data_IF_214285183546
#
_entry.id   IF_214285183546
#
_cell.length_a   1.000
_cell.length_b   1.000
_cell.length_c   1.000
_cell.angle_alpha   90.00
_cell.angle_beta   90.00
_cell.angle_gamma   90.00
#
_symmetry.space_group_name_H-M   'P 1'
#
loop_
_entity.id
_entity.type
_entity.pdbx_description
1 polymer ?
#
# COMPACT_ATOMS: atom_id res chain seq x y z
N UNK A 1 9.64 9.03 4.16
CA UNK A 1 9.87 8.65 2.86
C UNK A 1 10.62 7.50 2.98
N UNK A 2 11.34 6.82 3.59
CA UNK A 2 11.91 5.81 4.35
C UNK A 2 11.22 4.42 4.61
N UNK A 3 10.32 4.79 5.51
CA UNK A 3 9.66 3.30 5.57
C UNK A 3 8.85 3.23 4.94
N UNK A 4 8.18 4.06 3.62
CA UNK A 4 7.66 3.69 2.90
C UNK A 4 8.42 3.01 1.14
N UNK A 5 9.65 3.65 1.31
CA UNK A 5 10.51 2.70 0.73
C UNK A 5 9.94 0.86 0.78
N UNK A 6 10.88 0.86 2.25
CA UNK A 6 11.02 -0.44 2.79
C UNK A 6 9.60 -0.93 2.39
N UNK A 7 8.54 -0.39 3.02
CA UNK A 7 7.27 -1.30 2.42
C UNK A 7 7.18 -1.90 1.49
N UNK A 8 7.48 -0.38 0.15
CA UNK A 8 7.22 -1.03 -1.05
C UNK A 8 7.92 -2.33 -1.53
N UNK A 9 9.70 -1.80 -0.91
CA UNK A 9 10.47 -2.72 -0.85
C UNK A 9 10.38 -4.48 -1.11
N UNK A 10 9.49 -4.52 0.29
CA UNK A 10 9.04 -5.98 0.54
C UNK A 10 7.65 -6.72 -0.13
N UNK A 11 6.43 -4.85 -0.53
CA UNK A 11 5.51 -5.81 -0.66
C UNK A 11 5.25 -5.70 -2.02
N UNK A 12 5.74 -4.57 -3.18
CA UNK A 12 5.91 -3.95 -4.21
C UNK A 12 4.76 -2.42 -3.89
N UNK A 13 5.17 -1.84 -4.67
CA UNK A 13 4.65 -0.47 -4.49
C UNK A 13 3.06 -0.60 -5.38
N UNK A 14 2.67 -1.41 -6.08
CA UNK A 14 1.37 -1.51 -6.75
C UNK A 14 0.41 -2.43 -5.93
N UNK A 15 1.49 -3.21 -5.28
CA UNK A 15 0.14 -4.18 -3.99
C UNK A 15 -0.24 -2.87 -2.53
N UNK A 16 0.57 -2.18 -2.37
CA UNK A 16 0.01 -1.32 -1.21
C UNK A 16 -0.70 -0.58 -1.48
N UNK A 17 -0.67 0.21 -3.11
CA UNK A 17 -1.42 0.73 -3.80
C UNK A 17 -3.12 0.94 -3.76
N UNK A 18 -3.77 1.55 -3.31
CA UNK A 18 -5.21 1.85 -3.80
C UNK A 18 -5.88 2.32 -4.85
N UNK A 19 -5.44 0.93 -6.02
CA UNK A 19 -5.63 2.21 -7.20
C UNK A 19 -7.37 1.94 -7.94
N UNK A 20 -8.19 1.78 -6.79
CA UNK A 20 -9.97 1.46 -7.05
C UNK A 20 -10.14 2.39 -5.96
N UNK A 21 -9.07 2.99 -5.32
CA UNK A 21 -10.21 4.68 -4.07
C UNK A 21 -10.16 5.55 -4.96
N UNK A 22 -11.06 6.55 -3.86
CA UNK A 22 -11.36 7.76 -5.00
C UNK A 22 -10.35 8.74 -5.41
N UNK A 23 -9.23 8.46 -4.03
CA UNK A 23 -8.08 9.22 -4.35
C UNK A 23 -7.20 9.32 -5.97
N UNK A 24 -6.99 8.10 -6.06
CA UNK A 24 -6.57 7.59 -6.97
C UNK A 24 -7.55 7.98 -8.59
N UNK A 25 -8.53 7.80 -8.53
CA UNK A 25 -9.35 8.27 -9.47
C UNK A 25 -9.44 9.65 -9.67
N UNK A 26 -9.13 10.57 -8.42
CA UNK A 26 -9.94 11.94 -8.32
C UNK A 26 -8.35 12.61 -9.04
N UNK A 27 -7.06 11.99 -9.16
CA UNK A 27 -5.89 12.13 -9.48
C UNK A 27 -6.06 12.01 -10.98
N UNK A 28 -6.84 11.14 -11.64
CA UNK A 28 -6.60 10.29 -12.77
C UNK A 28 -5.19 9.64 -13.49
N UNK A 29 -4.96 9.01 -11.94
CA UNK A 29 -3.90 8.13 -12.50
C UNK A 29 -4.02 6.86 -13.20
N UNK A 30 -5.12 6.38 -13.04
CA UNK A 30 -5.63 5.28 -14.02
C UNK A 30 -5.23 5.49 -15.30
N UNK A 31 -4.74 4.39 -16.78
CA UNK A 31 -4.03 4.72 -17.46
C UNK A 31 -2.79 5.22 -17.75
N UNK A 32 -2.48 5.85 -16.62
CA UNK A 32 -1.40 6.59 -17.13
C UNK A 32 0.20 5.43 -17.09
N UNK A 33 1.14 5.39 -17.69
CA UNK A 33 2.51 4.73 -17.61
C UNK A 33 3.19 5.36 -16.13
N UNK A 34 3.16 4.99 -15.13
CA UNK A 34 3.56 5.24 -13.96
C UNK A 34 4.99 4.29 -13.58
N UNK A 35 5.85 4.92 -13.38
CA UNK A 35 7.16 4.01 -13.11
C UNK A 35 6.98 4.00 -11.17
N UNK A 36 7.56 2.65 -10.31
CA UNK A 36 7.22 2.86 -9.04
C UNK A 36 7.62 3.77 -8.30
N UNK A 37 8.81 4.33 -8.54
CA UNK A 37 9.06 5.70 -7.77
C UNK A 37 8.17 6.82 -8.47
N UNK A 38 7.40 7.24 -8.95
CA UNK A 38 6.37 7.96 -9.60
C UNK A 38 5.57 7.61 -8.55
N UNK A 39 4.99 6.72 -8.72
CA UNK A 39 4.01 5.98 -7.65
C UNK A 39 4.24 5.98 -6.20
N UNK A 40 5.36 5.76 -5.92
CA UNK A 40 6.28 6.08 -4.52
C UNK A 40 6.11 7.59 -4.25
N UNK A 41 5.95 8.78 -4.78
CA UNK A 41 5.94 10.36 -4.65
C UNK A 41 4.60 10.52 -4.47
N UNK A 42 3.44 9.64 -5.37
CA UNK A 42 2.41 9.97 -4.98
C UNK A 42 1.76 9.43 -3.44
N UNK A 43 2.29 7.96 -3.37
CA UNK A 43 1.41 7.66 -1.93
C UNK A 43 2.41 8.59 -1.01
N UNK A 44 3.31 8.86 -1.25
CA UNK A 44 4.06 10.22 0.25
C UNK A 44 3.01 10.55 0.21
N UNK A 45 2.56 11.85 -1.28
CA UNK A 45 1.90 13.06 -1.19
C UNK A 45 0.66 12.75 -0.17
N UNK A 46 -0.20 11.97 -1.36
CA UNK A 46 -1.61 11.67 -0.93
C UNK A 46 -1.54 9.94 -0.26
N UNK A 47 -1.32 9.71 1.22
CA UNK A 47 -1.32 8.59 1.79
C UNK A 47 -2.40 7.98 2.02
N UNK A 48 -4.01 8.77 1.63
CA UNK A 48 -5.34 7.81 1.40
C UNK A 48 -5.32 6.96 0.67
N UNK A 49 -3.81 7.28 -0.69
CA UNK A 49 -4.16 6.06 -1.74
C UNK A 49 -3.09 4.72 -1.43
N UNK A 50 -3.06 4.57 0.37
CA UNK A 50 -1.82 3.56 0.87
C UNK A 50 -3.53 3.00 1.33
N UNK A 51 -3.24 0.72 0.78
CA UNK A 51 -4.31 0.35 1.00
C UNK A 51 -4.07 0.39 2.60
N UNK A 52 -5.63 -0.38 3.32
CA UNK A 52 -5.12 -0.35 4.78
C UNK A 52 -6.29 -1.49 5.06
N UNK A 53 -6.22 -2.40 6.11
CA UNK A 53 -5.00 -2.45 6.84
C UNK A 53 -3.68 -1.96 6.41
N UNK A 54 -2.45 -1.69 6.93
CA UNK A 54 -0.90 -2.46 6.90
C UNK A 54 -0.68 -2.02 8.45
N UNK A 55 0.09 -3.48 8.63
CA UNK A 55 0.51 -3.69 9.41
C UNK A 55 2.01 -4.23 9.67
N UNK A 56 2.85 -3.71 10.81
CA UNK A 56 3.91 -4.13 10.68
C UNK A 56 4.22 -4.81 11.95
N UNK A 57 5.06 -6.44 11.80
CA UNK A 57 5.77 -7.25 12.74
C UNK A 57 6.79 -7.23 12.82
N UNK A 58 7.56 -7.21 13.80
CA UNK A 58 9.18 -7.48 13.74
C UNK A 58 9.75 -6.90 12.54
N UNK A 59 9.66 -6.18 11.64
CA UNK A 59 10.15 -5.36 10.10
C UNK A 59 9.46 -6.15 9.20
N UNK A 60 7.94 -7.18 9.25
CA UNK A 60 7.28 -7.52 8.85
C UNK A 60 6.57 -6.64 7.80
N UNK A 61 6.29 -6.46 6.91
CA UNK A 61 4.73 -5.94 6.44
C UNK A 61 3.88 -6.60 5.73
N UNK A 62 2.62 -6.65 6.52
CA UNK A 62 1.40 -7.00 5.72
C UNK A 62 0.29 -5.69 5.17
N UNK A 63 -0.47 -6.05 4.10
CA UNK A 63 -0.87 -5.29 4.07
C UNK A 63 -2.65 -6.05 3.29
N UNK A 64 -3.81 -5.52 3.83
CA UNK A 64 -4.86 -5.66 3.24
C UNK A 64 -5.16 -6.07 2.29
N UNK A 65 -5.69 -6.93 1.12
CA UNK A 65 -5.78 -6.95 -0.06
C UNK A 65 -7.05 -6.54 -0.71
N UNK A 66 -8.31 -6.77 0.29
CA UNK A 66 -9.76 -6.70 -0.07
C UNK A 66 -9.87 -6.06 1.06
N UNK A 67 -9.66 -5.11 2.28
CA UNK A 67 -9.80 -4.13 3.25
C UNK A 67 -9.63 -5.09 4.74
N UNK A 68 -10.16 -4.99 6.11
CA UNK A 68 -10.56 -5.24 7.01
C UNK A 68 -10.44 -7.20 6.53
N UNK A 69 -9.47 -7.86 6.96
CA UNK A 69 -9.85 -9.59 7.13
C UNK A 69 -9.02 -9.75 8.56
N UNK A 70 -10.20 -10.49 9.68
CA UNK A 70 -9.52 -10.40 10.87
C UNK A 70 -8.84 -11.62 10.96
N UNK A 71 -9.19 -13.07 10.31
CA UNK A 71 -8.10 -14.39 10.17
C UNK A 71 -7.00 -14.06 9.58
N UNK A 72 -7.29 -13.11 8.73
CA UNK A 72 -5.50 -12.99 8.08
C UNK A 72 -4.69 -12.35 8.77
N UNK A 73 -5.38 -11.00 9.42
CA UNK A 73 -5.06 -10.49 10.46
C UNK A 73 -3.75 -11.07 11.68
N UNK A 74 -4.82 -11.75 12.19
CA UNK A 74 -4.48 -12.88 13.32
C UNK A 74 -3.19 -14.16 12.99
N UNK A 75 -3.38 -14.26 11.69
CA UNK A 75 -2.66 -15.41 10.99
C UNK A 75 -1.51 -14.81 11.19
N UNK A 76 -1.09 -13.62 10.39
CA UNK A 76 -0.10 -12.49 10.34
C UNK A 76 0.32 -11.78 11.59
N UNK A 77 -0.26 -11.65 12.71
CA UNK A 77 0.15 -11.30 13.94
C UNK A 77 0.80 -12.69 14.68
N UNK A 78 0.64 -13.79 14.66
CA UNK A 78 0.43 -14.88 15.84
C UNK A 78 1.90 -16.01 14.70
N UNK A 79 2.01 -15.61 13.57
CA UNK A 79 3.41 -16.34 12.98
C UNK A 79 4.49 -15.01 13.40
#
# INVERSE_FOLDING_TARGET
>A
MEQLREIAGQLGVWSITNSKGPTFRKLGLKGKDLSDDELLEWLHKEQGMIKRPLIEKDGTYWVGEKGFDEEAILNFINN
#
